data_IF_597323692045
#
_entry.id   IF_597323692045
#
_cell.length_a   1.000
_cell.length_b   1.000
_cell.length_c   1.000
_cell.angle_alpha   90.00
_cell.angle_beta   90.00
_cell.angle_gamma   90.00
#
_symmetry.space_group_name_H-M   'P 1'
#
loop_
_entity.id
_entity.type
_entity.pdbx_description
1 polymer ?
#
# COMPACT_ATOMS: atom_id res chain seq x y z
N UNK A 1 -20.95 10.29 -28.05
CA UNK A 1 -20.16 10.87 -27.51
C UNK A 1 -20.97 12.11 -26.58
N UNK A 2 -20.72 11.40 -25.29
CA UNK A 2 -21.05 12.36 -24.63
C UNK A 2 -19.76 12.67 -23.53
N UNK A 3 -19.57 14.39 -23.64
CA UNK A 3 -18.73 15.10 -23.41
C UNK A 3 -17.85 14.96 -21.12
N UNK A 4 -17.25 14.48 -21.46
CA UNK A 4 -16.16 14.57 -20.23
C UNK A 4 -16.34 16.16 -19.83
N UNK A 5 -16.94 16.65 -18.88
CA UNK A 5 -16.88 17.86 -18.05
C UNK A 5 -15.35 17.63 -17.53
N UNK A 6 -14.30 18.31 -17.99
CA UNK A 6 -13.22 18.45 -16.61
C UNK A 6 -13.31 20.02 -15.86
N UNK A 7 -13.63 19.45 -14.58
CA UNK A 7 -13.98 20.55 -13.31
C UNK A 7 -12.64 21.13 -13.31
N UNK A 8 -12.74 22.12 -13.99
CA UNK A 8 -11.18 23.13 -14.04
C UNK A 8 -11.17 23.94 -12.54
N UNK A 9 -11.25 24.00 -11.62
CA UNK A 9 -11.37 24.39 -10.36
C UNK A 9 -10.07 25.65 -10.47
N UNK A 10 -10.68 26.86 -10.58
CA UNK A 10 -9.93 28.12 -10.89
C UNK A 10 -9.29 28.20 -9.93
N UNK A 11 -8.22 28.19 -9.27
CA UNK A 11 -7.31 28.89 -8.05
C UNK A 11 -8.04 29.97 -7.70
N UNK A 12 -8.16 30.83 -6.98
CA UNK A 12 -8.47 31.94 -6.23
C UNK A 12 -7.90 31.77 -4.77
N UNK A 13 -7.02 32.69 -4.16
CA UNK A 13 -6.91 33.19 -3.14
C UNK A 13 -6.30 31.95 -1.77
N UNK A 14 -5.14 31.44 -2.16
CA UNK A 14 -4.19 31.37 -0.94
C UNK A 14 -4.91 31.02 0.48
N UNK A 15 -5.72 29.96 0.56
CA UNK A 15 -6.25 28.64 1.10
C UNK A 15 -7.03 27.74 0.23
N UNK A 16 -6.25 26.79 0.13
CA UNK A 16 -7.05 25.43 0.19
C UNK A 16 -7.64 24.73 0.92
N UNK A 17 -9.30 24.81 0.69
CA UNK A 17 -10.18 24.84 0.61
C UNK A 17 -10.31 22.86 1.53
N UNK A 18 -9.78 22.93 2.48
CA UNK A 18 -9.61 21.44 2.95
C UNK A 18 -11.52 20.82 2.79
N UNK A 19 -12.37 20.45 2.06
CA UNK A 19 -13.19 19.47 2.10
C UNK A 19 -13.10 18.69 3.34
N UNK A 20 -14.19 18.66 4.23
CA UNK A 20 -14.06 17.97 5.27
C UNK A 20 -14.83 16.27 4.75
N UNK A 21 -14.00 15.70 5.56
CA UNK A 21 -13.66 14.37 4.92
C UNK A 21 -15.00 13.61 5.77
N UNK A 22 -15.71 12.95 5.80
CA UNK A 22 -16.59 12.22 6.67
C UNK A 22 -16.60 10.08 6.46
N UNK A 23 -16.10 9.86 7.57
CA UNK A 23 -16.44 8.49 7.38
C UNK A 23 -18.16 7.59 7.08
N UNK A 24 -18.61 8.35 6.63
CA UNK A 24 -20.39 8.69 6.60
C UNK A 24 -20.06 7.85 4.99
N UNK A 25 -19.37 8.80 4.27
CA UNK A 25 -19.00 8.66 2.73
C UNK A 25 -18.26 7.57 2.49
N UNK A 26 -17.93 6.82 3.37
CA UNK A 26 -16.81 5.40 3.48
C UNK A 26 -17.85 4.60 2.77
N UNK A 27 -17.94 3.32 1.93
CA UNK A 27 -18.82 2.21 2.01
C UNK A 27 -18.10 0.86 2.71
N UNK A 28 -18.71 0.48 3.30
CA UNK A 28 -18.13 -1.04 3.53
C UNK A 28 -17.11 -1.98 2.71
N UNK A 29 -17.87 -1.82 1.44
CA UNK A 29 -16.52 -2.67 0.25
C UNK A 29 -15.40 -1.97 0.24
N UNK A 30 -14.96 -0.20 0.65
CA UNK A 30 -14.12 0.41 0.18
C UNK A 30 -13.21 0.37 1.11
N UNK A 31 -13.51 -0.54 2.34
CA UNK A 31 -12.42 -0.02 3.51
C UNK A 31 -11.35 -1.21 2.96
N UNK A 32 -11.32 -1.92 2.29
CA UNK A 32 -10.09 -2.40 1.90
C UNK A 32 -9.27 -2.21 1.00
N UNK A 33 -9.77 -0.59 0.23
CA UNK A 33 -9.06 -0.25 -0.80
C UNK A 33 -8.11 0.81 -0.58
N UNK A 34 -8.06 1.43 0.66
CA UNK A 34 -7.08 2.70 1.08
C UNK A 34 -6.49 2.56 2.53
N UNK A 35 -5.35 1.98 3.04
CA UNK A 35 -4.91 2.21 4.60
C UNK A 35 -5.12 2.93 5.11
N UNK A 36 -5.23 2.90 6.73
CA UNK A 36 -4.73 4.59 7.40
C UNK A 36 -3.73 5.24 6.87
N UNK A 37 -2.51 4.83 6.62
CA UNK A 37 -1.42 5.32 6.45
C UNK A 37 -1.24 5.59 4.57
N UNK A 38 -2.95 5.83 3.90
CA UNK A 38 -2.15 6.37 2.26
C UNK A 38 -2.13 5.17 1.39
N UNK A 39 -1.31 4.23 1.92
CA UNK A 39 -1.61 3.10 0.74
C UNK A 39 -2.64 2.55 -0.06
N UNK A 40 -2.65 2.25 -1.44
CA UNK A 40 -3.19 1.92 -1.63
C UNK A 40 -3.76 0.38 -2.08
N UNK A 41 -3.98 -0.26 -0.83
CA UNK A 41 -4.34 -1.71 -0.28
C UNK A 41 -4.71 -2.58 -1.45
N UNK A 42 -5.61 -2.29 -2.72
CA UNK A 42 -5.93 -2.36 -3.39
C UNK A 42 -5.17 -3.32 -4.50
N UNK A 43 -4.50 -2.14 -4.92
CA UNK A 43 -3.12 -2.39 -5.86
C UNK A 43 -1.85 -3.56 -5.30
N UNK A 44 -1.58 -3.21 -3.95
CA UNK A 44 -0.98 -4.54 -3.31
C UNK A 44 -1.21 -5.88 -3.70
N UNK A 45 0.16 -6.84 -4.35
CA UNK A 45 0.34 -7.91 -4.48
C UNK A 45 -0.21 -8.88 -3.28
N UNK A 46 -0.29 -8.79 -2.01
CA UNK A 46 -0.85 -9.51 -1.01
C UNK A 46 -2.31 -9.40 -1.07
N UNK A 47 -2.78 -8.47 -1.90
CA UNK A 47 -4.55 -8.00 -1.94
C UNK A 47 -4.99 -8.68 -3.50
N UNK A 48 -4.07 -8.36 -4.37
CA UNK A 48 -4.49 -9.07 -5.66
C UNK A 48 -4.08 -10.48 -5.93
N UNK A 49 -3.19 -11.23 -5.54
CA UNK A 49 -2.39 -12.16 -5.89
C UNK A 49 -1.77 -12.59 -7.52
N UNK A 50 -1.76 -11.60 -8.03
CA UNK A 50 -0.76 -11.28 -9.34
C UNK A 50 0.24 -12.09 -9.14
N UNK A 51 1.16 -11.61 -8.61
CA UNK A 51 3.06 -12.38 -8.43
C UNK A 51 2.54 -14.02 -7.79
N UNK A 52 1.24 -14.63 -7.22
CA UNK A 52 1.72 -15.78 -6.59
C UNK A 52 0.69 -16.44 -7.76
N UNK A 53 -0.65 -15.83 -8.50
CA UNK A 53 -0.56 -16.54 -10.09
C UNK A 53 0.12 -16.67 -10.96
N UNK A 54 1.62 -15.57 -11.01
CA UNK A 54 2.46 -15.81 -11.85
C UNK A 54 3.18 -16.66 -11.42
N UNK A 55 3.78 -16.57 -10.06
CA UNK A 55 5.17 -17.85 -9.88
C UNK A 55 4.34 -19.29 -9.85
N UNK A 56 2.96 -19.45 -9.51
CA UNK A 56 2.05 -20.41 -10.28
C UNK A 56 2.68 -20.99 -11.19
N UNK A 57 2.36 -20.18 -12.34
CA UNK A 57 2.26 -20.41 -14.04
C UNK A 57 3.82 -21.06 -13.95
N UNK A 58 4.63 -20.24 -13.35
CA UNK A 58 6.22 -20.57 -13.73
C UNK A 58 6.58 -21.77 -13.28
N UNK A 59 6.25 -21.94 -12.02
CA UNK A 59 6.39 -23.77 -11.38
C UNK A 59 5.87 -24.74 -12.14
N UNK A 60 4.45 -24.03 -12.90
CA UNK A 60 4.04 -25.49 -13.61
C UNK A 60 4.71 -25.49 -14.82
N UNK A 61 5.55 -24.45 -15.51
CA UNK A 61 5.71 -24.60 -16.91
C UNK A 61 7.48 -24.86 -16.81
N UNK A 62 8.12 -24.73 -15.22
CA UNK A 62 9.43 -25.33 -15.17
C UNK A 62 9.37 -26.94 -14.82
N UNK A 63 8.52 -27.00 -13.67
CA UNK A 63 8.41 -28.34 -13.72
C UNK A 63 8.25 -29.30 -14.45
N UNK A 64 7.43 -28.68 -15.32
CA UNK A 64 6.61 -29.71 -17.16
C UNK A 64 7.88 -30.13 -17.44
N UNK A 65 8.80 -29.06 -18.20
CA UNK A 65 10.01 -29.15 -18.93
C UNK A 65 11.00 -29.59 -18.00
N UNK A 66 10.84 -30.29 -16.95
CA UNK A 66 12.18 -30.53 -16.52
C UNK A 66 13.51 -29.89 -16.33
N UNK A 67 13.57 -28.49 -15.96
CA UNK A 67 14.32 -27.36 -15.56
C UNK A 67 15.28 -27.78 -14.69
N UNK A 68 14.87 -28.89 -14.29
CA UNK A 68 16.07 -29.40 -13.51
C UNK A 68 17.41 -29.88 -14.23
N UNK A 69 17.09 -30.57 -15.15
CA UNK A 69 17.70 -31.77 -15.99
C UNK A 69 18.05 -30.60 -16.90
N UNK A 70 17.61 -29.69 -17.75
CA UNK A 70 18.00 -28.81 -18.47
C UNK A 70 18.40 -27.88 -18.76
N UNK A 71 18.60 -27.22 -17.44
CA UNK A 71 18.67 -25.79 -17.05
C UNK A 71 20.33 -25.39 -16.77
N UNK A 72 20.91 -26.35 -15.72
CA UNK A 72 22.27 -26.32 -16.12
C UNK A 72 22.75 -26.28 -17.42
N UNK A 73 22.36 -27.02 -18.56
CA UNK A 73 22.92 -26.65 -19.84
C UNK A 73 23.14 -25.07 -20.65
N UNK A 74 21.76 -24.52 -20.14
CA UNK A 74 22.06 -22.78 -19.82
C UNK A 74 22.43 -22.27 -19.21
N UNK A 75 23.27 -22.43 -18.08
CA UNK A 75 24.18 -21.75 -17.11
C UNK A 75 23.53 -21.88 -16.05
N UNK A 76 21.81 -22.38 -15.74
CA UNK A 76 21.04 -21.80 -14.51
C UNK A 76 21.23 -22.47 -13.38
N UNK A 77 21.97 -21.72 -12.51
CA UNK A 77 22.17 -22.37 -11.18
C UNK A 77 21.37 -21.89 -9.93
N UNK A 78 21.29 -23.22 -9.10
CA UNK A 78 20.21 -22.98 -8.07
C UNK A 78 18.98 -23.49 -8.40
N UNK A 79 18.51 -23.88 -9.67
CA UNK A 79 16.85 -24.50 -9.87
C UNK A 79 16.19 -24.61 -9.01
N UNK A 80 16.87 -26.42 -8.04
CA UNK A 80 16.10 -26.57 -7.21
C UNK A 80 15.54 -25.87 -6.32
N UNK A 81 16.47 -24.84 -5.54
CA UNK A 81 16.33 -24.15 -4.22
C UNK A 81 15.04 -22.95 -4.74
N UNK A 82 15.27 -22.84 -6.14
CA UNK A 82 14.50 -22.00 -6.78
C UNK A 82 13.11 -22.34 -7.17
N UNK A 83 12.93 -23.74 -7.20
CA UNK A 83 11.20 -24.40 -7.30
C UNK A 83 10.97 -24.65 -6.14
N UNK A 84 12.10 -24.87 -4.99
CA UNK A 84 11.15 -24.97 -3.34
C UNK A 84 11.18 -23.54 -2.77
N UNK A 85 11.27 -22.94 -3.48
CA UNK A 85 11.23 -21.66 -2.81
C UNK A 85 9.55 -20.92 -3.40
N UNK A 86 9.63 -20.87 -4.78
CA UNK A 86 8.50 -21.25 -5.56
C UNK A 86 7.29 -21.89 -4.99
N UNK A 87 7.47 -22.86 -4.36
CA UNK A 87 6.50 -24.09 -4.31
C UNK A 87 6.07 -23.76 -2.71
N UNK A 88 7.07 -23.18 -2.11
CA UNK A 88 6.47 -22.64 -0.55
C UNK A 88 5.74 -21.28 -0.89
N UNK A 89 6.02 -20.57 -1.37
CA UNK A 89 5.60 -19.23 -1.94
C UNK A 89 3.89 -19.49 -2.21
N UNK A 90 3.88 -20.24 -2.65
CA UNK A 90 2.61 -20.45 -3.64
C UNK A 90 1.55 -21.44 -2.61
N UNK A 91 2.42 -22.48 -1.97
CA UNK A 91 1.51 -22.88 -0.30
C UNK A 91 1.04 -22.27 0.75
N UNK A 92 1.90 -20.94 0.74
CA UNK A 92 1.55 -20.44 2.02
C UNK A 92 0.53 -19.42 2.13
N UNK A 93 -0.73 -19.73 1.30
CA UNK A 93 -1.85 -19.33 1.45
C UNK A 93 -2.51 -19.09 2.61
N UNK A 94 -2.29 -18.01 3.02
CA UNK A 94 -3.12 -16.92 3.63
C UNK A 94 -4.04 -16.61 2.71
N UNK A 95 -5.46 -16.49 3.56
CA UNK A 95 -6.04 -15.85 2.19
C UNK A 95 -6.07 -14.31 1.60
N UNK A 96 -6.35 -13.95 0.14
CA UNK A 96 -6.12 -12.72 -0.15
C UNK A 96 -6.42 -11.95 1.42
N UNK A 97 -5.14 -10.87 1.44
CA UNK A 97 -4.71 -10.13 2.17
C UNK A 97 -6.56 -9.00 2.69
N UNK A 98 -6.88 -8.76 3.45
CA UNK A 98 -8.49 -8.04 3.38
C UNK A 98 -8.12 -6.60 3.17
N UNK A 99 -7.08 -6.07 3.16
CA UNK A 99 -6.12 -4.67 3.40
C UNK A 99 -6.23 -4.25 4.77
N UNK A 100 -5.56 -3.31 5.29
CA UNK A 100 -4.61 -2.77 6.73
C UNK A 100 -6.14 -2.46 7.58
N UNK A 101 -7.17 -1.69 6.84
CA UNK A 101 -8.25 -1.25 8.16
C UNK A 101 -8.79 -2.66 8.16
N UNK A 102 -9.26 -3.13 7.04
CA UNK A 102 -9.52 -4.86 7.89
C UNK A 102 -9.03 -5.62 8.63
N UNK A 103 -7.59 -5.02 9.17
CA UNK A 103 -7.27 -6.17 9.94
C UNK A 103 -6.06 -7.25 9.37
N UNK A 104 -5.77 -6.73 7.69
CA UNK A 104 -4.72 -7.53 6.81
C UNK A 104 -3.55 -7.09 7.20
N UNK A 105 -2.65 -7.84 6.73
CA UNK A 105 -1.07 -7.63 6.79
C UNK A 105 -0.22 -7.08 7.94
N UNK A 106 0.19 -6.25 8.20
CA UNK A 106 0.64 -5.66 9.92
C UNK A 106 0.31 -4.78 10.52
N UNK A 107 -1.26 -4.46 10.17
CA UNK A 107 -2.05 -3.98 10.44
C UNK A 107 -2.76 -3.81 12.23
N UNK A 108 -2.10 -5.22 13.12
CA UNK A 108 -2.57 -5.84 13.89
C UNK A 108 -1.64 -5.09 14.95
N UNK A 109 -0.44 -5.04 14.28
CA UNK A 109 0.79 -4.15 15.26
C UNK A 109 1.53 -3.07 14.84
N UNK A 110 0.33 -2.13 13.88
CA UNK A 110 0.56 -0.62 13.20
C UNK A 110 -0.01 0.01 13.74
N UNK A 111 1.27 1.15 14.60
CA UNK A 111 0.87 2.04 15.51
C UNK A 111 -0.22 3.59 14.51
N UNK A 112 -0.13 3.53 13.30
CA UNK A 112 -1.04 4.56 12.72
C UNK A 112 -2.51 4.13 12.13
N UNK A 113 -2.43 2.77 12.50
CA UNK A 113 -3.95 2.13 12.41
C UNK A 113 -4.72 2.28 13.84
N UNK A 114 -4.06 1.99 14.76
CA UNK A 114 -4.32 2.09 16.29
C UNK A 114 -4.77 3.56 16.57
N UNK A 115 -3.49 4.51 16.05
CA UNK A 115 -4.03 5.91 16.42
C UNK A 115 -5.51 6.26 15.63
N UNK A 116 -5.44 6.12 14.20
CA UNK A 116 -6.86 6.46 13.45
C UNK A 116 -7.75 5.71 13.61
N UNK A 117 -7.81 4.65 14.27
CA UNK A 117 -9.08 3.85 14.56
C UNK A 117 -9.51 4.63 15.83
N UNK A 118 -8.22 5.15 16.97
CA UNK A 118 -8.68 5.46 18.37
C UNK A 118 -9.70 6.93 18.33
N UNK A 119 -9.13 7.92 17.05
CA UNK A 119 -9.68 9.18 16.44
C UNK A 119 -11.22 8.76 16.02
N UNK A 120 -11.44 7.50 15.81
CA UNK A 120 -13.03 7.61 14.66
C UNK A 120 -12.57 7.86 13.32
N UNK A 121 -11.23 7.65 12.60
CA UNK A 121 -10.81 7.93 11.30
C UNK A 121 -10.75 6.85 10.70
N UNK A 122 -10.72 6.65 9.09
CA UNK A 122 -10.33 5.82 8.58
C UNK A 122 -8.89 5.76 7.99
N UNK A 123 -8.36 7.32 7.71
CA UNK A 123 -7.08 7.43 7.52
C UNK A 123 -5.98 8.95 8.16
N UNK A 124 -5.11 9.31 7.89
CA UNK A 124 -4.94 9.90 8.12
C UNK A 124 -5.16 11.62 7.62
N UNK A 125 -5.97 11.22 6.44
CA UNK A 125 -6.34 12.26 6.06
C UNK A 125 -7.70 13.36 6.89
N UNK A 126 -8.35 12.83 7.36
CA UNK A 126 -8.90 13.15 8.47
C UNK A 126 -8.59 14.23 9.53
N UNK A 127 -7.26 13.96 9.76
CA UNK A 127 -6.44 14.46 11.33
C UNK A 127 -6.18 15.75 10.74
N UNK A 128 -6.69 16.77 11.55
CA UNK A 128 -5.85 18.50 11.19
C UNK A 128 -4.88 18.53 11.64
N UNK A 129 -4.46 17.72 12.49
CA UNK A 129 -2.65 18.06 12.91
C UNK A 129 -1.79 17.02 12.15
N UNK A 130 -2.29 16.31 10.89
CA UNK A 130 -1.41 16.22 9.73
C UNK A 130 -1.04 16.77 8.77
N UNK A 131 -0.05 17.07 8.75
CA UNK A 131 0.22 18.23 7.44
C UNK A 131 1.17 17.28 6.67
N UNK A 132 1.30 17.13 5.59
CA UNK A 132 1.49 15.95 4.56
C UNK A 132 3.09 16.67 3.70
N UNK A 133 2.41 18.26 3.76
CA UNK A 133 3.53 19.12 3.16
C UNK A 133 4.74 19.38 3.96
N UNK A 134 4.76 18.86 5.17
CA UNK A 134 5.92 18.70 6.02
C UNK A 134 7.04 17.87 6.28
N UNK A 135 7.97 18.00 6.27
CA UNK A 135 9.08 16.84 6.44
C UNK A 135 8.67 16.22 7.94
N UNK A 136 7.88 16.74 8.94
CA UNK A 136 7.25 15.61 9.96
C UNK A 136 6.24 15.82 9.96
N UNK A 137 4.98 15.17 8.94
CA UNK A 137 3.83 15.26 8.51
C UNK A 137 2.87 14.87 9.58
N UNK A 138 3.26 14.53 10.84
CA UNK A 138 2.24 14.27 11.72
C UNK A 138 3.32 14.14 13.48
N UNK A 139 2.54 15.62 14.04
CA UNK A 139 3.26 15.79 15.08
C UNK A 139 3.27 14.95 16.35
N UNK A 140 2.69 14.06 16.55
CA UNK A 140 2.26 12.89 17.43
C UNK A 140 3.00 12.12 17.15
N UNK A 141 4.59 12.08 16.77
CA UNK A 141 5.51 11.02 16.59
C UNK A 141 6.20 10.84 18.44
N UNK A 142 5.73 9.69 18.67
CA UNK A 142 6.60 9.46 20.05
C UNK A 142 8.20 8.60 19.40
N UNK A 143 9.15 9.66 20.06
CA UNK A 143 10.60 8.93 19.72
C UNK A 143 11.28 7.35 20.35
N UNK A 144 10.47 7.20 20.62
CA UNK A 144 10.58 5.44 20.78
C UNK A 144 11.14 4.95 19.70
N UNK A 145 12.53 4.53 19.74
CA UNK A 145 12.77 3.58 18.50
C UNK A 145 12.42 2.22 18.25
N UNK A 146 11.85 1.69 18.77
CA UNK A 146 11.62 0.36 18.64
C UNK A 146 10.06 0.04 19.34
N UNK A 147 9.06 -0.33 18.99
CA UNK A 147 8.55 -1.69 18.21
C UNK A 147 7.93 -0.85 16.89
N UNK A 148 8.06 -1.36 15.89
CA UNK A 148 7.02 -1.26 14.90
C UNK A 148 5.70 -0.93 15.13
N UNK A 149 5.03 -0.98 16.48
CA UNK A 149 3.72 -0.31 17.24
C UNK A 149 3.97 0.72 17.27
N UNK A 150 5.38 1.60 17.57
CA UNK A 150 5.58 3.28 17.40
C UNK A 150 4.92 3.97 16.40
N UNK A 151 4.25 4.75 15.75
CA UNK A 151 3.67 5.39 14.72
C UNK A 151 4.47 6.37 13.85
N UNK A 152 5.11 6.85 15.02
CA UNK A 152 6.74 7.86 14.08
C UNK A 152 7.21 6.66 12.93
N UNK A 153 7.94 5.84 13.68
CA UNK A 153 8.86 4.58 13.18
C UNK A 153 7.93 4.10 11.93
N UNK A 154 6.88 3.34 12.52
CA UNK A 154 5.85 2.81 11.32
C UNK A 154 5.77 3.59 10.21
N UNK A 155 5.58 5.33 10.75
CA UNK A 155 5.67 6.16 9.70
C UNK A 155 6.80 6.35 8.64
N UNK A 156 7.92 6.49 8.95
CA UNK A 156 9.08 6.63 8.09
C UNK A 156 9.12 5.34 7.48
N UNK A 157 9.02 4.06 7.69
CA UNK A 157 9.26 3.24 6.97
C UNK A 157 8.48 3.32 5.72
N UNK A 158 7.15 3.28 6.10
CA UNK A 158 6.45 3.54 5.04
C UNK A 158 6.34 4.64 4.45
N UNK A 159 6.91 5.75 4.19
CA UNK A 159 7.00 6.64 3.90
C UNK A 159 8.19 6.24 2.53
N UNK A 160 9.15 5.89 3.46
CA UNK A 160 10.92 5.37 2.45
C UNK A 160 10.17 4.51 1.96
N UNK A 161 9.57 3.43 2.05
CA UNK A 161 9.24 2.38 1.47
C UNK A 161 8.41 2.60 -0.17
N UNK A 162 7.51 3.30 0.45
CA UNK A 162 6.76 3.50 -0.83
C UNK A 162 6.59 5.04 -1.62
N UNK A 163 8.30 5.91 -1.22
CA UNK A 163 8.35 6.58 -2.04
C UNK A 163 7.53 7.82 -1.85
N UNK A 164 7.08 8.23 -0.59
CA UNK A 164 5.73 8.71 -0.63
C UNK A 164 4.69 8.63 -1.19
N UNK A 165 4.40 8.05 -1.74
CA UNK A 165 3.15 7.81 -3.04
C UNK A 165 1.86 7.81 -1.45
N UNK A 166 2.43 6.99 -0.69
CA UNK A 166 1.19 7.07 0.79
C UNK A 166 0.66 8.44 1.20
N UNK A 167 1.94 9.67 1.03
CA UNK A 167 1.60 11.01 1.41
C UNK A 167 0.64 11.49 0.33
N UNK A 168 1.29 11.23 -0.75
CA UNK A 168 0.41 12.01 -2.24
C UNK A 168 -0.82 11.82 -1.78
N UNK A 169 -1.18 10.24 -1.48
CA UNK A 169 -2.76 9.65 -2.01
C UNK A 169 -3.84 9.81 -0.68
N UNK A 170 -2.83 10.24 0.71
CA UNK A 170 -3.15 11.17 1.55
C UNK A 170 -4.20 12.51 1.57
N UNK A 171 -2.78 13.33 0.84
CA UNK A 171 -3.35 14.78 0.23
C UNK A 171 -4.59 14.38 -0.76
N UNK A 172 -4.52 13.70 -1.73
CA UNK A 172 -5.58 13.86 -3.02
C UNK A 172 -6.93 13.35 -2.04
N UNK A 173 -6.84 12.50 -1.15
CA UNK A 173 -8.29 12.32 -0.69
C UNK A 173 -8.59 13.28 0.17
N UNK A 174 -7.46 14.25 0.81
CA UNK A 174 -8.20 15.69 1.63
C UNK A 174 -8.76 16.26 0.62
N UNK A 175 -8.26 16.37 -1.01
CA UNK A 175 -8.75 17.50 -1.59
C UNK A 175 -10.21 17.42 -2.44
N UNK A 176 -10.21 15.52 -2.76
CA UNK A 176 -10.87 15.18 -3.26
C UNK A 176 -12.03 14.72 -2.52
N UNK A 177 -12.11 14.45 -0.91
CA UNK A 177 -12.99 13.57 -0.71
C UNK A 177 -12.78 11.90 -0.68
N UNK A 178 -13.66 10.94 -0.04
CA UNK A 178 -13.61 9.75 0.06
C UNK A 178 -14.06 9.14 -1.09
N UNK A 179 -15.29 9.15 -1.68
CA UNK A 179 -16.02 8.55 -2.38
C UNK A 179 -14.77 8.78 -3.99
N UNK A 180 -14.61 10.62 -4.18
CA UNK A 180 -14.11 10.74 -5.26
C UNK A 180 -12.87 9.99 -5.52
N UNK A 181 -12.11 9.95 -4.34
CA UNK A 181 -10.84 9.19 -4.51
C UNK A 181 -11.05 8.17 -4.38
N UNK A 182 -11.24 7.60 -3.74
CA UNK A 182 -11.83 5.81 -4.43
C UNK A 182 -12.18 5.36 -5.60
N UNK A 183 -13.00 6.36 -6.36
CA UNK A 183 -13.62 5.57 -7.77
C UNK A 183 -11.69 6.20 -8.43
N UNK A 184 -11.36 7.24 -8.45
CA UNK A 184 -10.09 7.18 -8.65
C UNK A 184 -8.85 6.31 -8.53
N UNK A 185 -8.91 6.23 -7.33
CA UNK A 185 -7.99 4.74 -6.97
C UNK A 185 -8.42 3.67 -7.67
N UNK A 186 -9.56 3.19 -7.96
CA UNK A 186 -10.47 1.68 -8.40
C UNK A 186 -10.23 2.46 -9.91
N UNK A 187 -9.93 3.33 -10.79
CA UNK A 187 -9.92 3.59 -11.96
C UNK A 187 -8.02 3.31 -12.56
N UNK A 188 -7.44 4.14 -11.42
CA UNK A 188 -5.64 3.84 -10.90
C UNK A 188 -5.44 2.20 -11.35
N UNK A 189 -5.88 1.48 -10.68
CA UNK A 189 -5.97 0.18 -10.07
C UNK A 189 -5.89 -0.32 -11.35
N UNK A 190 -7.29 -0.20 -11.84
CA UNK A 190 -8.29 -0.78 -13.13
C UNK A 190 -7.03 -0.59 -14.47
N UNK A 191 -6.18 0.53 -14.72
CA UNK A 191 -5.50 0.59 -15.93
C UNK A 191 -3.84 0.81 -15.43
N UNK A 192 -3.62 -0.64 -14.48
CA UNK A 192 -2.51 -1.13 -14.49
C UNK A 192 -1.79 -0.70 -13.64
N UNK A 193 -2.01 -0.06 -12.53
CA UNK A 193 -1.28 0.75 -11.51
C UNK A 193 -1.39 -0.45 -10.42
N UNK A 194 0.05 -0.25 -9.75
CA UNK A 194 0.58 -1.59 -8.87
C UNK A 194 1.59 -0.86 -8.27
N UNK A 195 0.94 -1.57 -6.34
CA UNK A 195 1.79 -1.01 -5.64
C UNK A 195 3.71 -0.88 -5.87
N UNK A 196 3.74 -1.91 -6.51
CA UNK A 196 5.04 -2.33 -6.65
C UNK A 196 5.81 -1.10 -7.67
N UNK A 197 5.41 -0.78 -8.14
CA UNK A 197 5.97 0.64 -9.45
C UNK A 197 6.12 1.78 -8.59
N UNK A 198 5.46 1.97 -6.92
CA UNK A 198 6.09 2.90 -6.68
C UNK A 198 6.99 2.63 -4.87
N UNK A 199 7.10 1.25 -4.88
CA UNK A 199 8.35 0.78 -3.90
C UNK A 199 9.84 1.11 -4.58
N UNK A 200 10.09 1.77 -3.04
CA UNK A 200 11.68 2.14 -3.31
C UNK A 200 12.83 0.94 -3.04
N UNK A 201 13.42 1.29 -4.07
CA UNK A 201 14.91 0.23 -4.46
C UNK A 201 15.93 0.10 -2.52
N UNK A 202 15.46 1.22 -1.71
CA UNK A 202 16.08 1.21 -0.50
C UNK A 202 15.73 -0.59 0.19
N UNK A 203 16.47 -0.90 1.33
CA UNK A 203 16.25 -2.01 1.88
C UNK A 203 15.83 -1.48 3.58
N UNK A 204 14.79 -0.62 3.05
CA UNK A 204 14.16 0.13 4.71
C UNK A 204 13.62 -0.57 5.65
N UNK A 205 13.39 -1.97 5.60
CA UNK A 205 13.03 -2.91 6.90
C UNK A 205 14.09 -3.67 7.19
N UNK A 206 15.09 -4.32 6.32
CA UNK A 206 16.33 -4.87 6.27
C UNK A 206 17.64 -3.89 7.38
N UNK A 207 17.39 -2.55 6.96
CA UNK A 207 18.11 -1.52 8.00
C UNK A 207 17.49 -1.52 9.39
N UNK A 208 16.17 -1.18 8.92
CA UNK A 208 14.91 -1.27 10.64
C UNK A 208 15.79 -2.32 11.40
N UNK A 209 15.84 -3.47 11.13
CA UNK A 209 15.81 -4.43 11.72
C UNK A 209 17.09 -4.39 12.32
N UNK A 210 18.03 -3.90 11.75
CA UNK A 210 19.61 -3.94 12.42
C UNK A 210 20.10 -3.47 13.47
N UNK A 211 19.01 -2.39 13.51
CA UNK A 211 19.43 -1.20 14.96
C UNK A 211 18.65 -1.53 15.89
#
# INVERSE_FOLDING_TARGET
>A
MKGIKYYVNTIKNGKRRSMSINLDDVKEEDKGILAPCGILCAGCESYIGEAKQAAKKLYEIWKGSNIEDTGPLFGLKGIEITLKTLKYYIQNEEKLCPGCYLGGGPSSICGIDKCVKSKGYWTCAECEDFNPESDSPCPHINPAPVPMAEKGTMKDLICRRYNQDNINNLERCREMGYNDFIDHAREKIANGWRTWQVISEEKVFTEAIKK
#
